data_IF_530695832580
#
_entry.id   IF_530695832580
#
_cell.length_a   1.000
_cell.length_b   1.000
_cell.length_c   1.000
_cell.angle_alpha   90.00
_cell.angle_beta   90.00
_cell.angle_gamma   90.00
#
_symmetry.space_group_name_H-M   'P 1'
#
loop_
_entity.id
_entity.type
_entity.pdbx_description
1 polymer ?
#
# COMPACT_ATOMS: atom_id res chain seq x y z
N UNK A 1 -32.72 -10.59 6.44
CA UNK A 1 -32.80 -10.29 5.34
C UNK A 1 -33.72 -8.81 5.28
N UNK A 2 -35.16 -9.41 5.40
CA UNK A 2 -36.20 -8.78 5.28
C UNK A 2 -36.24 -7.42 5.80
N UNK A 3 -35.95 -6.92 7.44
CA UNK A 3 -35.78 -6.34 8.33
C UNK A 3 -34.76 -4.94 7.49
N UNK A 4 -33.96 -5.98 7.32
CA UNK A 4 -32.41 -4.81 7.00
C UNK A 4 -32.77 -4.26 5.45
N UNK A 5 -33.43 -4.63 4.57
CA UNK A 5 -34.26 -4.21 3.41
C UNK A 5 -34.76 -3.24 3.41
N UNK A 6 -35.90 -3.31 4.83
CA UNK A 6 -36.83 -2.24 4.91
C UNK A 6 -36.12 -1.21 5.35
N UNK A 7 -35.12 -1.17 6.12
CA UNK A 7 -34.65 -0.02 6.87
C UNK A 7 -33.64 0.80 5.79
N UNK A 8 -32.85 -0.22 4.67
CA UNK A 8 -31.97 0.76 3.68
C UNK A 8 -33.31 1.08 2.82
N UNK A 9 -34.12 0.98 2.45
CA UNK A 9 -35.05 1.67 1.27
C UNK A 9 -35.56 2.83 2.19
N UNK A 10 -35.65 3.04 3.66
CA UNK A 10 -36.69 3.79 4.30
C UNK A 10 -35.39 5.33 4.73
N UNK A 11 -33.82 5.11 4.48
CA UNK A 11 -33.20 5.88 4.69
C UNK A 11 -32.90 6.25 2.92
N UNK A 12 -32.85 5.30 1.85
CA UNK A 12 -32.90 5.96 0.37
C UNK A 12 -34.01 6.76 0.07
N UNK A 13 -35.18 7.09 0.71
CA UNK A 13 -36.32 7.45 0.68
C UNK A 13 -35.69 8.75 1.26
N UNK A 14 -35.27 8.79 2.37
CA UNK A 14 -34.97 10.23 3.19
C UNK A 14 -33.90 10.82 2.76
N UNK A 15 -32.94 9.71 2.31
CA UNK A 15 -31.58 10.83 1.00
C UNK A 15 -31.04 9.78 0.38
N UNK A 16 -31.11 10.13 -1.33
CA UNK A 16 -31.27 9.56 -2.30
C UNK A 16 -29.80 9.04 -2.53
N UNK A 17 -29.23 9.72 -1.94
CA UNK A 17 -27.41 9.85 -2.07
C UNK A 17 -26.50 8.90 -1.21
N UNK A 18 -27.78 8.21 -0.24
CA UNK A 18 -26.67 7.69 1.01
C UNK A 18 -26.52 6.41 0.78
N UNK A 19 -25.20 6.26 -0.19
CA UNK A 19 -24.30 4.99 -0.25
C UNK A 19 -24.52 3.85 0.12
N UNK A 20 -24.61 4.00 1.60
CA UNK A 20 -24.08 2.49 2.85
C UNK A 20 -25.88 1.61 2.31
N UNK A 21 -26.89 2.28 2.38
CA UNK A 21 -28.05 1.82 2.03
C UNK A 21 -27.87 1.32 0.81
N UNK A 22 -27.46 1.25 -0.06
CA UNK A 22 -27.51 0.94 -1.60
C UNK A 22 -26.48 -0.18 -1.95
N UNK A 23 -25.21 0.38 -0.88
CA UNK A 23 -24.32 -1.00 -0.76
C UNK A 23 -24.70 -2.32 0.41
N UNK A 24 -25.69 -1.69 1.29
CA UNK A 24 -26.08 -2.83 2.03
C UNK A 24 -27.55 -3.56 1.19
N UNK A 25 -27.95 -2.97 0.27
CA UNK A 25 -28.79 -3.89 -0.23
C UNK A 25 -27.98 -4.74 -1.39
N UNK A 26 -27.14 -4.34 -2.26
CA UNK A 26 -26.51 -5.05 -2.78
C UNK A 26 -25.47 -6.21 -2.04
N UNK A 27 -25.27 -5.96 -0.99
CA UNK A 27 -24.55 -7.31 -0.26
C UNK A 27 -25.94 -8.53 0.05
N UNK A 28 -26.88 -7.66 0.28
CA UNK A 28 -27.88 -8.82 0.84
C UNK A 28 -28.44 -9.63 -0.47
N UNK A 29 -28.00 -8.31 -1.59
CA UNK A 29 -28.59 -9.73 -3.16
C UNK A 29 -27.35 -10.55 -3.64
N UNK A 30 -26.23 -10.08 -2.90
CA UNK A 30 -25.36 -11.14 -3.38
C UNK A 30 -25.23 -12.37 -2.39
N UNK A 31 -25.49 -12.36 -0.78
CA UNK A 31 -26.30 -13.31 -0.22
C UNK A 31 -27.57 -14.20 -0.48
N UNK A 32 -27.96 -13.64 -1.55
CA UNK A 32 -29.27 -14.45 -2.26
C UNK A 32 -28.83 -14.93 -3.64
N UNK A 33 -27.15 -15.43 -3.82
CA UNK A 33 -27.01 -15.40 -4.95
C UNK A 33 -27.24 -14.54 -6.64
N UNK A 34 -28.31 -13.24 -6.56
CA UNK A 34 -28.95 -12.48 -6.97
C UNK A 34 -27.26 -11.06 -7.39
N UNK A 35 -26.82 -12.20 -7.93
CA UNK A 35 -25.29 -11.40 -8.59
C UNK A 35 -25.57 -9.98 -9.27
N UNK A 36 -26.80 -10.24 -10.16
CA UNK A 36 -27.05 -9.42 -11.36
C UNK A 36 -27.60 -8.17 -11.46
N UNK A 37 -28.77 -8.40 -9.94
CA UNK A 37 -29.69 -7.50 -9.53
C UNK A 37 -28.57 -6.74 -8.44
N UNK A 38 -27.12 -7.38 -7.99
CA UNK A 38 -26.66 -6.72 -7.31
C UNK A 38 -25.31 -5.67 -8.44
N UNK A 39 -25.15 -6.02 -8.98
CA UNK A 39 -24.47 -5.00 -10.02
C UNK A 39 -25.39 -4.46 -10.52
N UNK A 40 -26.41 -4.49 -11.19
CA UNK A 40 -27.61 -3.41 -11.33
C UNK A 40 -27.54 -2.64 -11.22
N UNK A 41 -28.05 -2.39 -9.64
CA UNK A 41 -28.36 -1.32 -8.89
C UNK A 41 -27.05 -0.30 -8.24
N UNK A 42 -25.75 -1.35 -8.04
CA UNK A 42 -24.70 -0.58 -8.12
C UNK A 42 -24.26 -0.02 -9.43
N UNK A 43 -24.60 -0.14 -10.54
CA UNK A 43 -24.30 0.68 -11.29
C UNK A 43 -25.18 2.05 -11.74
N UNK A 44 -26.64 1.86 -10.99
CA UNK A 44 -27.57 2.75 -11.20
C UNK A 44 -27.29 4.37 -10.31
N UNK A 45 -26.70 3.52 -9.30
CA UNK A 45 -26.06 4.68 -8.33
C UNK A 45 -25.13 5.10 -8.45
N UNK A 46 -23.88 4.66 -9.21
CA UNK A 46 -22.51 5.09 -9.24
C UNK A 46 -22.87 6.21 -10.73
N UNK A 47 -24.05 5.76 -11.41
CA UNK A 47 -24.50 6.76 -12.56
C UNK A 47 -24.72 7.71 -12.26
N UNK A 48 -25.77 8.42 -11.01
CA UNK A 48 -25.86 9.48 -10.24
C UNK A 48 -25.18 9.94 -9.34
N UNK A 49 -24.24 9.28 -8.91
CA UNK A 49 -23.48 9.75 -7.65
C UNK A 49 -22.27 9.42 -7.92
N UNK A 50 -21.52 9.06 -8.73
CA UNK A 50 -20.06 9.19 -9.69
C UNK A 50 -19.14 9.10 -8.18
N UNK A 51 -19.55 8.18 -7.20
CA UNK A 51 -18.51 7.88 -6.53
C UNK A 51 -18.02 6.86 -6.51
N UNK A 52 -16.78 7.34 -5.89
CA UNK A 52 -15.57 5.99 -6.31
C UNK A 52 -15.69 4.71 -5.50
N UNK A 53 -16.47 5.07 -4.25
CA UNK A 53 -17.11 3.79 -3.12
C UNK A 53 -17.85 2.72 -4.00
N UNK A 54 -18.36 3.67 -4.97
CA UNK A 54 -19.51 2.46 -5.58
C UNK A 54 -18.40 1.97 -6.68
N UNK A 55 -18.01 2.58 -7.27
CA UNK A 55 -16.94 1.92 -8.76
C UNK A 55 -16.35 0.98 -7.80
N UNK A 56 -15.22 1.06 -6.87
CA UNK A 56 -14.39 -0.36 -6.13
C UNK A 56 -15.58 -1.39 -5.79
N UNK A 57 -16.80 -1.32 -5.00
CA UNK A 57 -17.54 -1.98 -5.03
C UNK A 57 -18.12 -3.22 -6.41
N UNK A 58 -18.34 -2.36 -7.29
CA UNK A 58 -18.08 -2.65 -8.86
C UNK A 58 -17.35 -3.61 -8.94
N UNK A 59 -15.50 -2.58 -8.70
CA UNK A 59 -14.46 -3.57 -8.94
C UNK A 59 -14.10 -4.69 -8.48
N UNK A 60 -15.23 -5.00 -6.73
CA UNK A 60 -14.52 -6.25 -6.15
C UNK A 60 -15.31 -7.10 -6.70
N UNK A 61 -16.89 -6.56 -7.35
CA UNK A 61 -17.61 -7.60 -7.89
C UNK A 61 -17.18 -8.15 -9.34
N UNK A 62 -16.90 -7.73 -10.15
CA UNK A 62 -16.82 -8.10 -11.09
C UNK A 62 -15.13 -8.35 -11.30
N UNK A 63 -14.56 -8.58 -10.36
CA UNK A 63 -13.29 -9.29 -9.89
C UNK A 63 -13.59 -10.42 -9.52
N UNK A 64 -14.37 -10.80 -8.49
CA UNK A 64 -14.81 -12.06 -7.55
C UNK A 64 -15.50 -12.79 -8.64
N UNK A 65 -16.18 -12.55 -9.84
CA UNK A 65 -16.99 -13.36 -10.50
C UNK A 65 -16.18 -13.25 -11.69
N UNK A 66 -14.32 -13.30 -12.15
CA UNK A 66 -13.92 -13.26 -13.17
C UNK A 66 -14.11 -12.46 -14.31
N UNK A 67 -14.86 -11.46 -14.35
CA UNK A 67 -15.56 -10.61 -15.38
C UNK A 67 -15.08 -9.27 -15.37
N UNK A 68 -13.27 -9.51 -15.16
CA UNK A 68 -12.43 -8.31 -15.46
C UNK A 68 -12.23 -7.29 -16.62
N UNK A 69 -13.31 -7.40 -17.82
CA UNK A 69 -13.61 -6.72 -18.86
C UNK A 69 -14.21 -6.11 -18.54
N UNK A 70 -15.28 -6.29 -17.77
CA UNK A 70 -16.57 -5.95 -17.31
C UNK A 70 -16.43 -4.34 -16.73
N UNK A 71 -15.58 -4.59 -15.04
CA UNK A 71 -15.43 -3.54 -14.92
C UNK A 71 -14.44 -2.64 -15.65
N UNK A 72 -13.16 -2.73 -16.62
CA UNK A 72 -12.58 -2.18 -17.47
C UNK A 72 -13.91 -1.09 -18.14
N UNK A 73 -14.52 -1.73 -18.75
CA UNK A 73 -15.42 -1.01 -19.45
C UNK A 73 -16.05 -0.09 -18.68
N UNK A 74 -16.75 -0.15 -17.30
CA UNK A 74 -17.45 0.92 -16.55
C UNK A 74 -16.43 2.17 -15.94
N UNK A 75 -14.48 1.60 -16.13
CA UNK A 75 -14.01 2.95 -15.75
C UNK A 75 -13.92 3.58 -16.69
N UNK A 76 -13.70 2.97 -18.32
CA UNK A 76 -13.52 3.72 -19.34
C UNK A 76 -14.68 4.61 -20.20
N UNK A 77 -15.84 3.77 -19.71
CA UNK A 77 -17.03 5.03 -19.67
C UNK A 77 -17.23 6.03 -18.87
N UNK A 78 -16.45 5.77 -17.19
CA UNK A 78 -16.48 7.51 -16.29
C UNK A 78 -15.77 7.90 -16.77
N UNK A 79 -14.23 7.86 -17.51
CA UNK A 79 -13.58 8.35 -18.08
C UNK A 79 -13.48 8.94 -19.44
N UNK A 80 -14.55 8.32 -20.63
CA UNK A 80 -15.30 9.77 -21.40
C UNK A 80 -15.97 10.30 -21.22
N UNK A 81 -16.59 10.65 -19.73
CA UNK A 81 -17.30 11.61 -19.36
C UNK A 81 -16.44 12.31 -18.53
N UNK A 82 -15.46 12.57 -18.15
CA UNK A 82 -14.57 13.01 -17.32
C UNK A 82 -12.71 12.88 -17.32
N UNK A 83 -12.55 12.58 -19.10
CA UNK A 83 -11.18 12.37 -19.30
C UNK A 83 -9.96 12.44 -18.14
N UNK A 84 -10.44 13.91 -17.74
CA UNK A 84 -9.02 14.21 -17.04
C UNK A 84 -9.02 14.17 -15.43
N UNK A 85 -9.69 13.25 -15.28
CA UNK A 85 -10.18 12.85 -13.71
C UNK A 85 -8.79 12.05 -12.82
N UNK A 86 -7.73 12.50 -12.37
CA UNK A 86 -6.93 12.03 -11.73
C UNK A 86 -7.08 10.91 -10.91
N UNK A 87 -7.97 10.94 -10.86
CA UNK A 87 -8.75 9.78 -9.16
C UNK A 87 -9.37 8.38 -10.11
N UNK A 88 -10.00 8.58 -11.34
CA UNK A 88 -10.29 7.47 -12.41
C UNK A 88 -9.16 7.08 -12.98
N UNK A 89 -8.72 7.74 -13.42
CA UNK A 89 -7.33 7.37 -14.00
C UNK A 89 -6.15 6.59 -13.10
N UNK A 90 -5.99 6.86 -11.88
CA UNK A 90 -5.26 6.41 -11.00
C UNK A 90 -5.97 4.91 -10.53
N UNK A 91 -7.29 4.97 -10.57
CA UNK A 91 -8.26 3.43 -10.02
C UNK A 91 -7.89 2.31 -11.26
N UNK A 92 -8.39 3.31 -12.37
CA UNK A 92 -8.32 1.90 -13.94
C UNK A 92 -6.97 1.48 -13.62
N UNK A 93 -5.78 2.72 -14.20
CA UNK A 93 -4.19 2.14 -13.55
C UNK A 93 -3.76 1.07 -12.98
N UNK A 94 -4.25 1.26 -11.88
CA UNK A 94 -4.45 0.96 -10.69
C UNK A 94 -4.91 -1.25 -10.85
N UNK A 95 -6.09 -0.51 -11.54
CA UNK A 95 -6.69 -2.08 -11.62
C UNK A 95 -5.79 -2.98 -12.88
N UNK A 96 -5.27 -1.97 -13.94
CA UNK A 96 -4.82 -2.40 -15.00
C UNK A 96 -3.36 -3.08 -14.74
N UNK A 97 -3.02 -2.42 -13.66
CA UNK A 97 -1.59 -3.03 -12.93
C UNK A 97 -1.68 -4.46 -11.86
N UNK A 98 -2.97 -4.44 -11.80
CA UNK A 98 -3.03 -5.81 -11.09
C UNK A 98 -3.89 -6.32 -11.67
N UNK A 99 -3.92 -6.85 -12.75
CA UNK A 99 -4.21 -7.73 -13.98
C UNK A 99 -3.45 -7.79 -14.87
N UNK A 100 -1.80 -7.21 -14.39
CA UNK A 100 -0.60 -7.51 -15.36
C UNK A 100 -0.36 -6.93 -16.59
N UNK A 101 -1.52 -6.02 -16.91
CA UNK A 101 -1.75 -5.10 -18.16
C UNK A 101 -0.51 -3.88 -18.21
N UNK A 102 0.30 -4.30 -17.94
CA UNK A 102 1.95 -3.74 -17.44
C UNK A 102 1.78 -2.51 -18.76
N UNK A 103 1.43 -2.46 -19.60
CA UNK A 103 2.03 -1.37 -20.89
C UNK A 103 0.80 -0.03 -21.05
N UNK A 104 -0.89 -0.67 -20.66
CA UNK A 104 -1.89 0.30 -20.72
C UNK A 104 -1.77 0.78 -18.92
N UNK A 105 -1.52 -0.09 -18.16
CA UNK A 105 -1.03 0.48 -16.73
C UNK A 105 -0.39 2.05 -16.35
N UNK A 106 1.30 1.34 -17.26
CA UNK A 106 1.73 2.94 -17.43
C UNK A 106 1.61 4.43 -18.44
N UNK A 107 0.94 3.31 -19.82
CA UNK A 107 0.45 4.43 -20.26
C UNK A 107 -0.43 5.60 -19.44
N UNK A 108 -1.45 5.11 -19.49
CA UNK A 108 -2.57 5.50 -18.44
C UNK A 108 -2.32 6.29 -17.15
N UNK A 109 -1.12 6.10 -16.33
CA UNK A 109 -1.04 6.17 -15.21
C UNK A 109 0.21 7.52 -15.26
N UNK A 110 1.14 7.59 -16.13
CA UNK A 110 1.95 8.31 -16.92
C UNK A 110 1.15 9.62 -17.30
N UNK A 111 0.07 9.59 -17.70
CA UNK A 111 -1.05 10.70 -18.23
C UNK A 111 -1.26 11.74 -16.84
N UNK A 112 -1.36 11.38 -15.75
CA UNK A 112 -1.94 11.14 -14.22
C UNK A 112 -1.40 13.01 -14.19
N UNK A 113 -1.86 14.27 -14.81
CA UNK A 113 -0.94 15.85 -14.24
C UNK A 113 -1.89 16.05 -12.74
N UNK A 114 -0.81 16.62 -11.47
CA UNK A 114 -1.54 17.51 -10.52
C UNK A 114 -0.30 16.69 -9.28
N UNK A 115 -0.81 17.19 -8.15
CA UNK A 115 0.19 16.56 -6.49
C UNK A 115 -0.30 15.29 -6.40
N UNK A 116 0.70 14.52 -7.11
CA UNK A 116 0.56 12.82 -7.08
C UNK A 116 1.80 12.45 -5.83
N UNK A 117 2.51 13.82 -6.04
CA UNK A 117 3.68 13.79 -4.78
C UNK A 117 3.13 13.14 -3.41
N UNK A 118 2.01 13.13 -3.22
CA UNK A 118 1.05 12.81 -1.97
C UNK A 118 0.52 11.17 -2.31
N UNK A 119 0.36 10.89 -2.95
CA UNK A 119 0.03 9.74 -3.27
C UNK A 119 0.92 8.56 -3.45
N UNK A 120 1.35 8.03 -2.44
CA UNK A 120 2.13 6.65 -2.02
C UNK A 120 2.15 5.80 -2.92
N UNK A 121 0.40 4.91 -2.75
CA UNK A 121 0.73 4.33 -3.75
C UNK A 121 0.58 4.46 -5.12
N UNK A 122 0.35 6.00 -5.65
CA UNK A 122 0.76 6.25 -7.09
C UNK A 122 2.38 5.24 -7.37
N UNK A 123 3.41 6.27 -6.44
CA UNK A 123 4.43 6.41 -6.62
C UNK A 123 4.86 4.29 -6.40
N UNK A 124 4.32 3.96 -5.20
CA UNK A 124 4.65 2.19 -5.79
C UNK A 124 4.79 1.81 -7.02
N UNK A 125 2.88 2.12 -7.34
CA UNK A 125 2.88 1.51 -8.23
C UNK A 125 3.83 2.03 -9.65
N UNK A 126 3.98 2.62 -9.99
CA UNK A 126 4.80 3.03 -11.28
C UNK A 126 6.16 2.86 -11.02
N UNK A 127 6.56 2.67 -9.86
CA UNK A 127 8.37 2.31 -9.58
C UNK A 127 8.22 0.86 -9.86
N UNK A 128 6.80 -0.72 -9.37
CA UNK A 128 6.81 -1.43 -10.20
C UNK A 128 6.69 -1.80 -11.66
N UNK A 129 6.15 -0.93 -12.09
CA UNK A 129 5.60 -0.67 -13.40
C UNK A 129 7.18 -0.22 -14.42
N UNK A 130 8.03 0.77 -13.88
CA UNK A 130 9.39 0.93 -14.03
C UNK A 130 10.42 -0.17 -14.09
N UNK A 131 10.23 -1.21 -13.12
CA UNK A 131 10.74 -2.48 -13.02
C UNK A 131 10.58 -3.33 -13.67
N UNK A 132 9.30 -3.66 -14.01
CA UNK A 132 9.02 -4.67 -14.85
C UNK A 132 9.13 -4.47 -16.50
N UNK A 133 9.35 -2.92 -17.10
CA UNK A 133 10.06 -2.03 -18.20
C UNK A 133 11.20 -2.27 -18.02
N UNK A 134 12.11 -3.25 -16.66
CA UNK A 134 14.03 -3.06 -17.03
C UNK A 134 14.55 -1.44 -16.57
N UNK A 135 13.50 -0.22 -16.31
CA UNK A 135 13.94 1.10 -16.20
C UNK A 135 14.48 1.68 -14.64
N UNK A 136 15.57 0.87 -14.55
CA UNK A 136 16.11 0.64 -12.55
C UNK A 136 16.54 2.46 -12.27
N UNK A 137 16.66 3.06 -13.19
CA UNK A 137 16.97 4.52 -12.49
C UNK A 137 15.25 5.32 -12.17
N UNK A 138 14.61 4.95 -13.07
CA UNK A 138 13.10 5.66 -12.93
C UNK A 138 12.39 4.78 -11.58
N UNK A 139 12.51 4.09 -11.65
CA UNK A 139 11.75 2.77 -10.07
C UNK A 139 12.69 3.36 -9.28
N UNK A 140 13.86 3.60 -9.11
CA UNK A 140 14.83 4.02 -8.11
C UNK A 140 13.88 5.65 -7.41
N UNK A 141 13.39 6.60 -8.56
CA UNK A 141 13.55 7.85 -8.63
C UNK A 141 12.02 7.94 -8.04
N UNK A 142 11.06 6.99 -8.51
CA UNK A 142 9.58 6.64 -7.98
C UNK A 142 9.72 6.34 -6.35
N UNK A 143 10.49 5.42 -6.05
CA UNK A 143 10.57 5.01 -4.39
C UNK A 143 10.94 5.94 -3.68
N UNK A 144 12.10 6.53 -4.11
CA UNK A 144 12.24 7.71 -3.48
C UNK A 144 11.19 8.89 -2.87
N UNK A 145 10.66 8.62 -4.27
CA UNK A 145 8.97 9.54 -3.86
C UNK A 145 8.27 9.22 -2.22
N UNK A 146 7.92 7.81 -3.14
CA UNK A 146 6.80 6.90 -2.44
C UNK A 146 7.64 7.08 -0.56
N UNK A 147 8.60 6.46 -0.47
CA UNK A 147 9.32 6.49 0.71
C UNK A 147 9.79 7.94 1.49
N UNK A 148 9.07 8.76 0.91
CA UNK A 148 9.54 10.57 1.19
C UNK A 148 10.93 10.25 1.61
N UNK A 149 11.88 9.99 0.85
CA UNK A 149 12.90 9.48 1.63
C UNK A 149 13.54 11.33 1.47
N UNK A 150 13.54 12.19 2.58
CA UNK A 150 14.49 13.19 2.52
C UNK A 150 15.14 13.19 3.73
N UNK A 151 15.40 12.21 4.65
CA UNK A 151 16.26 11.94 5.71
C UNK A 151 17.07 11.14 5.20
N UNK A 152 18.50 11.41 4.88
CA UNK A 152 19.56 10.13 5.36
C UNK A 152 19.35 9.22 6.25
N UNK A 153 19.58 8.07 5.92
CA UNK A 153 19.61 6.67 7.48
C UNK A 153 20.70 7.35 7.98
N UNK A 154 20.62 8.10 8.84
CA UNK A 154 21.77 8.03 10.40
C UNK A 154 21.30 7.22 11.23
N UNK A 155 22.34 5.81 11.01
CA UNK A 155 22.91 5.32 12.22
C UNK A 155 22.98 6.00 12.95
N UNK A 156 22.02 5.54 14.08
CA UNK A 156 22.37 6.03 15.45
C UNK A 156 23.71 5.68 16.10
N UNK A 157 24.62 6.24 16.95
CA UNK A 157 25.41 5.40 18.16
C UNK A 157 24.84 5.32 19.00
N UNK A 158 25.00 4.40 20.03
CA UNK A 158 24.13 3.96 21.22
C UNK A 158 26.06 3.57 22.43
N UNK A 159 25.79 4.40 23.31
CA UNK A 159 26.79 4.07 24.57
C UNK A 159 26.39 2.80 25.07
N UNK A 160 27.55 1.69 25.31
CA UNK A 160 27.51 0.79 25.73
C UNK A 160 27.25 0.53 27.54
N UNK A 161 27.44 1.74 27.80
CA UNK A 161 27.76 1.68 29.35
C UNK A 161 26.81 2.67 29.92
N UNK A 162 25.87 3.73 29.52
CA UNK A 162 24.92 4.54 29.45
C UNK A 162 23.52 4.39 29.20
N UNK A 163 24.09 3.74 27.58
CA UNK A 163 22.56 3.76 26.76
C UNK A 163 22.13 4.60 26.20
N UNK A 164 23.11 5.70 26.12
CA UNK A 164 22.61 7.20 25.96
C UNK A 164 22.70 6.53 23.86
N UNK A 165 21.66 7.49 23.23
CA UNK A 165 21.44 7.39 21.78
C UNK A 165 22.23 8.57 21.40
N UNK A 166 22.78 8.86 19.94
CA UNK A 166 23.83 10.18 19.85
C UNK A 166 23.60 9.83 18.30
N UNK A 167 23.22 10.60 17.60
CA UNK A 167 23.08 10.85 15.85
C UNK A 167 24.53 10.89 15.37
N UNK A 168 25.85 11.48 16.03
CA UNK A 168 26.89 12.01 15.78
C UNK A 168 27.67 11.20 16.24
N UNK A 169 28.93 10.28 15.59
CA UNK A 169 30.17 10.02 16.46
C UNK A 169 30.47 11.17 17.20
N UNK A 170 31.23 10.39 18.02
CA UNK A 170 32.04 11.28 19.51
C UNK A 170 33.00 10.35 20.03
N UNK A 171 34.26 10.31 20.27
CA UNK A 171 35.34 9.82 21.08
C UNK A 171 35.05 8.99 22.40
N UNK A 172 34.53 9.99 23.13
CA UNK A 172 33.72 10.51 23.95
C UNK A 172 31.73 10.52 24.63
N UNK A 173 31.28 9.66 25.30
CA UNK A 173 30.20 9.75 25.73
C UNK A 173 29.60 11.08 26.21
N UNK A 174 29.14 11.92 25.70
CA UNK A 174 28.23 13.22 25.69
C UNK A 174 27.68 13.30 27.21
N UNK A 175 27.10 12.30 27.74
CA UNK A 175 26.19 11.53 28.85
C UNK A 175 27.44 10.96 30.45
N UNK A 176 28.01 9.90 29.96
CA UNK A 176 29.02 9.52 30.93
C UNK A 176 30.29 9.64 31.07
N UNK A 177 30.42 10.84 30.21
CA UNK A 177 32.02 10.98 29.74
C UNK A 177 33.00 10.19 29.77
N UNK A 178 32.63 8.59 29.43
CA UNK A 178 33.66 7.48 29.03
C UNK A 178 34.22 7.56 27.50
N UNK A 179 35.08 7.40 27.37
CA UNK A 179 36.27 7.10 25.83
C UNK A 179 35.76 5.63 25.51
N UNK A 180 35.79 5.94 24.14
CA UNK A 180 35.47 4.36 23.09
C UNK A 180 33.93 3.54 23.42
N UNK A 181 33.08 4.64 24.35
CA UNK A 181 31.63 3.32 24.38
C UNK A 181 30.52 4.00 23.47
N UNK A 182 30.45 4.54 22.53
CA UNK A 182 29.59 4.29 21.39
C UNK A 182 29.93 3.61 20.40
N UNK A 183 28.93 2.55 20.03
CA UNK A 183 29.06 2.24 18.80
C UNK A 183 27.62 2.52 18.33
N UNK A 184 27.95 1.91 16.71
CA UNK A 184 26.82 2.15 15.84
C UNK A 184 26.02 0.82 15.54
N UNK A 185 24.95 0.76 15.28
CA UNK A 185 23.96 -0.27 15.46
C UNK A 185 24.17 -1.26 16.22
N UNK A 186 23.80 -1.37 17.76
CA UNK A 186 24.16 -2.67 18.51
C UNK A 186 22.88 -3.29 17.59
N UNK A 187 23.58 -4.85 17.06
CA UNK A 187 22.74 -5.75 17.29
C UNK A 187 23.00 -6.42 18.51
N UNK A 188 22.11 -6.41 19.33
CA UNK A 188 21.73 -6.38 20.74
C UNK A 188 21.44 -7.88 20.90
N UNK A 189 23.47 -8.39 20.73
CA UNK A 189 23.99 -9.76 21.21
C UNK A 189 23.13 -10.00 22.31
N UNK A 190 21.89 -10.39 22.71
CA UNK A 190 21.15 -11.03 24.01
C UNK A 190 21.79 -11.85 24.76
N UNK A 191 22.84 -11.94 24.25
CA UNK A 191 24.46 -12.75 25.35
C UNK A 191 25.20 -12.19 26.37
N UNK A 192 25.18 -11.26 26.51
CA UNK A 192 25.71 -10.34 27.34
C UNK A 192 24.58 -9.85 28.96
N UNK A 193 23.75 -10.37 28.77
CA UNK A 193 23.66 -10.10 30.51
C UNK A 193 24.37 -11.27 31.33
N UNK A 194 24.73 -11.04 32.64
CA UNK A 194 25.37 -11.73 33.45
C UNK A 194 27.31 -12.16 33.38
N UNK A 195 27.75 -11.54 34.02
CA UNK A 195 28.83 -12.46 35.49
C UNK A 195 30.29 -12.77 34.94
N UNK A 196 31.16 -11.47 35.11
CA UNK A 196 32.54 -12.39 35.25
C UNK A 196 33.14 -13.70 35.12
N UNK A 197 34.88 -13.39 34.39
CA UNK A 197 35.47 -14.12 34.27
C UNK A 197 35.94 -14.31 32.96
N UNK A 198 37.59 -13.94 32.83
CA UNK A 198 38.53 -14.04 32.25
C UNK A 198 38.02 -15.37 31.12
N UNK A 199 38.78 -15.55 29.94
CA UNK A 199 39.83 -16.40 29.02
C UNK A 199 39.37 -15.94 27.82
N UNK A 200 40.78 -16.20 27.17
CA UNK A 200 41.01 -15.50 25.50
C UNK A 200 39.82 -16.75 24.54
N UNK A 201 39.24 -16.31 23.73
CA UNK A 201 38.48 -17.01 22.47
C UNK A 201 39.75 -17.48 21.66
N UNK A 202 39.28 -18.67 21.19
CA UNK A 202 40.21 -19.57 20.28
C UNK A 202 39.24 -19.50 18.86
N UNK A 203 39.77 -19.68 17.66
CA UNK A 203 39.20 -19.57 16.49
C UNK A 203 37.93 -20.55 15.80
N UNK A 204 37.12 -19.52 16.10
CA UNK A 204 36.71 -19.77 14.92
C UNK A 204 35.19 -20.96 14.46
N UNK A 205 34.15 -20.66 14.34
CA UNK A 205 33.05 -21.32 13.43
C UNK A 205 32.01 -20.25 12.82
N UNK A 206 31.99 -20.08 11.33
CA UNK A 206 31.31 -19.01 10.69
C UNK A 206 29.86 -20.51 10.54
N UNK A 207 28.65 -19.38 11.02
CA UNK A 207 27.43 -20.30 11.03
C UNK A 207 26.99 -19.84 9.44
N UNK A 208 26.43 -20.48 8.54
CA UNK A 208 26.15 -19.67 7.32
C UNK A 208 24.59 -19.34 7.75
N UNK A 209 24.54 -17.98 7.26
CA UNK A 209 23.22 -17.06 6.95
C UNK A 209 21.97 -18.04 6.27
N UNK A 210 20.80 -18.46 7.20
CA UNK A 210 19.83 -19.35 6.45
C UNK A 210 18.96 -17.42 6.73
N UNK A 211 18.57 -17.36 5.36
CA UNK A 211 18.06 -16.11 5.05
C UNK A 211 16.47 -16.05 5.65
N UNK A 212 15.98 -14.75 5.96
CA UNK A 212 14.74 -14.66 6.48
C UNK A 212 14.09 -14.78 5.10
N UNK A 213 13.02 -15.74 4.77
CA UNK A 213 12.19 -15.52 3.81
C UNK A 213 11.62 -14.12 3.15
N UNK A 214 11.64 -13.51 2.04
CA UNK A 214 11.25 -12.45 2.32
C UNK A 214 9.72 -12.35 2.08
N UNK A 215 8.97 -10.71 2.55
CA UNK A 215 7.87 -10.73 3.04
C UNK A 215 6.97 -10.58 1.77
N UNK A 216 7.40 -10.68 0.32
CA UNK A 216 7.06 -10.68 -0.80
C UNK A 216 6.39 -12.24 -1.39
N UNK A 217 6.24 -12.77 -0.69
CA UNK A 217 6.00 -14.24 -1.69
C UNK A 217 4.59 -14.20 -0.33
N UNK A 218 3.21 -14.16 -1.07
CA UNK A 218 2.31 -15.02 -1.60
C UNK A 218 1.36 -14.39 -1.69
N UNK A 219 1.01 -15.27 -3.06
CA UNK A 219 -0.39 -14.90 -4.06
C UNK A 219 -1.19 -13.78 -3.99
#
# INVERSE_FOLDING_TARGET
PDKARRYFRGAIKKDRAFLPAYIGIGEILLHEGKTKDAVEILKKVYARTRSVIILHRLEELFLDQGEPSEIIRVYQDALQQDPQNPVLQFYLGKLYYRLEMVDEAFDLLSTIEGPQDHLLDYHKIMANLYLRKQQFEEAITSLKKALSFKKRVVVPYICTQCQQESVEWTGRCRRCAKWNTLTALPWIETSQVSTTSEKEPSPGQLVPYRGIASPFETV
#
